data_IF_861111434814
#
_entry.id   IF_861111434814
#
_cell.length_a   1.000
_cell.length_b   1.000
_cell.length_c   1.000
_cell.angle_alpha   90.00
_cell.angle_beta   90.00
_cell.angle_gamma   90.00
#
_symmetry.space_group_name_H-M   'P 1'
#
loop_
_entity.id
_entity.type
_entity.pdbx_description
1 polymer ?
#
# COMPACT_ATOMS: atom_id res chain seq x y z
N UNK A 1 -5.85 -37.32 -26.93
CA UNK A 1 -5.64 -36.45 -25.45
C UNK A 1 -4.62 -35.57 -25.58
N UNK A 2 -5.33 -34.37 -25.25
CA UNK A 2 -4.27 -33.13 -25.64
C UNK A 2 -4.37 -32.78 -24.15
N UNK A 3 -3.46 -32.43 -23.64
CA UNK A 3 -3.13 -32.08 -22.48
C UNK A 3 -2.98 -30.37 -22.94
N UNK A 4 -3.89 -30.10 -21.90
CA UNK A 4 -3.73 -28.63 -21.96
C UNK A 4 -2.46 -28.38 -21.52
N UNK A 5 -1.46 -27.10 -22.20
CA UNK A 5 -0.14 -26.56 -21.43
C UNK A 5 -0.41 -26.46 -19.88
N UNK A 6 0.14 -26.96 -18.82
CA UNK A 6 -0.16 -26.44 -17.84
C UNK A 6 0.71 -24.92 -17.46
N UNK A 7 -0.21 -24.36 -17.52
CA UNK A 7 0.21 -22.41 -17.49
C UNK A 7 1.27 -22.93 -16.32
N UNK A 8 2.67 -22.11 -16.55
CA UNK A 8 3.29 -22.44 -15.51
C UNK A 8 3.20 -20.82 -14.55
N UNK A 9 3.47 -20.99 -12.86
CA UNK A 9 3.05 -19.59 -12.35
C UNK A 9 4.18 -18.86 -12.61
N UNK A 10 3.86 -18.10 -12.95
CA UNK A 10 5.23 -17.11 -13.54
C UNK A 10 4.84 -15.27 -12.66
N UNK A 11 5.89 -14.81 -12.31
CA UNK A 11 5.77 -13.35 -12.50
C UNK A 11 5.29 -12.37 -13.64
N UNK A 12 4.13 -11.46 -13.04
CA UNK A 12 3.88 -10.62 -14.07
C UNK A 12 4.91 -9.79 -14.66
N UNK A 13 5.43 -9.31 -15.75
CA UNK A 13 6.01 -8.73 -16.61
C UNK A 13 5.38 -7.18 -16.86
N UNK A 14 4.04 -6.95 -16.57
CA UNK A 14 3.53 -6.27 -17.26
C UNK A 14 3.60 -5.31 -16.40
N UNK A 15 3.10 -5.41 -15.05
CA UNK A 15 3.22 -4.26 -13.75
C UNK A 15 4.46 -4.68 -12.55
N UNK A 16 4.24 -3.46 -11.77
CA UNK A 16 5.03 -3.26 -10.50
C UNK A 16 3.84 -3.21 -9.42
N UNK A 17 4.01 -3.73 -8.51
CA UNK A 17 3.57 -3.24 -7.36
C UNK A 17 5.07 -3.10 -6.15
N UNK A 18 4.35 -1.53 -5.41
CA UNK A 18 5.34 -1.22 -4.11
C UNK A 18 4.21 -1.70 -2.86
N UNK A 19 4.23 -1.96 -1.85
CA UNK A 19 3.79 -2.11 -0.65
C UNK A 19 4.28 -1.06 0.20
N UNK A 20 3.35 -0.50 0.94
CA UNK A 20 3.95 0.12 2.19
C UNK A 20 3.09 -0.47 3.08
N UNK A 21 4.44 -0.21 4.11
CA UNK A 21 3.75 -0.79 5.50
C UNK A 21 3.85 0.30 6.63
N UNK A 22 2.75 0.44 7.09
CA UNK A 22 2.33 2.17 7.50
C UNK A 22 2.46 2.05 9.16
N UNK A 23 3.31 3.18 9.58
CA UNK A 23 2.99 3.05 11.04
C UNK A 23 2.28 4.21 11.23
N UNK A 24 1.88 4.62 12.28
CA UNK A 24 0.95 5.72 13.11
C UNK A 24 1.80 6.13 13.62
N UNK A 25 2.21 8.09 13.81
CA UNK A 25 2.73 8.79 14.42
C UNK A 25 2.30 8.83 15.96
N UNK A 26 3.51 8.23 16.82
CA UNK A 26 3.12 8.78 18.33
C UNK A 26 2.89 9.69 18.58
N UNK A 27 1.53 9.06 19.62
CA UNK A 27 0.87 10.52 20.16
C UNK A 27 -0.77 10.54 19.43
N UNK A 28 -1.00 10.41 18.10
CA UNK A 28 -2.45 9.74 17.39
C UNK A 28 -3.27 8.46 17.98
N UNK A 29 -4.61 8.39 17.99
CA UNK A 29 -5.16 7.26 17.78
C UNK A 29 -5.46 6.32 16.63
N UNK A 30 -6.03 5.13 16.48
CA UNK A 30 -5.86 4.68 15.46
C UNK A 30 -6.89 5.49 14.74
N UNK A 31 -8.35 5.85 15.28
CA UNK A 31 -9.46 6.65 14.46
C UNK A 31 -8.84 7.81 13.86
N UNK A 32 -7.58 8.63 14.67
CA UNK A 32 -7.34 9.95 13.60
C UNK A 32 -6.10 9.56 12.62
N UNK A 33 -5.87 7.94 13.00
CA UNK A 33 -4.56 8.25 11.84
C UNK A 33 -5.94 7.05 10.83
N UNK A 34 -6.82 6.60 10.72
CA UNK A 34 -7.53 6.12 9.84
C UNK A 34 -8.13 7.44 9.17
N UNK A 35 -8.69 7.91 9.54
CA UNK A 35 -9.32 9.84 8.80
C UNK A 35 -8.24 10.19 8.10
N UNK A 36 -7.28 10.59 9.07
CA UNK A 36 -6.01 11.41 8.44
C UNK A 36 -5.55 10.58 6.79
N UNK A 37 -5.46 9.48 7.04
CA UNK A 37 -4.85 8.63 5.97
C UNK A 37 -5.83 8.46 5.01
N UNK A 38 -7.42 8.23 4.95
CA UNK A 38 -8.20 8.33 3.75
C UNK A 38 -8.07 10.03 3.37
N UNK A 39 -8.19 10.72 4.28
CA UNK A 39 -8.02 12.34 3.56
C UNK A 39 -6.82 12.31 2.67
N UNK A 40 -5.51 11.72 3.12
CA UNK A 40 -4.43 11.51 3.02
C UNK A 40 -4.33 10.96 1.18
N UNK A 41 -5.25 10.05 1.21
CA UNK A 41 -5.57 9.31 -0.50
C UNK A 41 -6.20 10.60 -1.28
N UNK A 42 -7.24 11.04 -0.60
CA UNK A 42 -8.49 11.93 -1.87
C UNK A 42 -7.35 13.35 -2.38
N UNK A 43 -6.26 13.65 -0.96
CA UNK A 43 -4.98 14.91 -1.09
C UNK A 43 -4.58 14.10 -2.34
N UNK A 44 -3.69 12.88 -2.43
CA UNK A 44 -3.12 12.12 -3.38
C UNK A 44 -4.02 12.44 -4.86
N UNK A 45 -4.77 11.82 -4.94
CA UNK A 45 -5.66 11.76 -5.66
C UNK A 45 -5.99 13.17 -6.67
N UNK A 46 -5.65 14.34 -5.89
CA UNK A 46 -5.97 15.69 -6.34
C UNK A 46 -4.56 16.07 -7.19
N UNK A 47 -3.46 15.39 -7.08
CA UNK A 47 -2.11 15.82 -7.42
C UNK A 47 -1.56 15.19 -8.81
N UNK A 48 -0.73 15.70 -9.59
CA UNK A 48 -0.79 14.92 -10.91
C UNK A 48 0.07 14.02 -10.71
N UNK A 49 0.93 13.32 -10.02
CA UNK A 49 1.37 12.11 -9.41
C UNK A 49 0.36 10.64 -9.55
N UNK A 50 -0.88 10.86 -9.39
CA UNK A 50 -1.86 10.36 -9.36
C UNK A 50 -2.40 9.50 -10.70
N UNK A 51 -1.99 9.98 -11.67
CA UNK A 51 -1.82 9.52 -12.82
C UNK A 51 -0.69 8.79 -13.35
N UNK A 52 0.43 8.70 -12.66
CA UNK A 52 1.56 7.81 -12.49
C UNK A 52 1.37 6.12 -12.33
N UNK A 53 0.30 6.05 -11.47
CA UNK A 53 -0.27 4.94 -10.70
C UNK A 53 -1.41 3.96 -11.88
N UNK A 54 -1.18 2.90 -11.61
CA UNK A 54 -2.58 1.96 -12.17
C UNK A 54 -3.34 1.68 -10.96
N UNK A 55 -3.56 1.79 -9.26
CA UNK A 55 -3.58 1.59 -8.81
C UNK A 55 -3.48 1.95 -7.15
N UNK A 56 -4.07 2.38 -5.89
CA UNK A 56 -3.76 2.62 -4.70
C UNK A 56 -4.96 2.40 -4.27
N UNK A 57 -4.30 1.11 -3.15
CA UNK A 57 -5.53 0.96 -2.34
C UNK A 57 -4.53 0.84 -0.55
N UNK A 58 -5.50 1.43 0.18
CA UNK A 58 -5.14 1.73 1.70
C UNK A 58 -5.92 0.88 2.67
N UNK A 59 -5.49 -0.42 2.92
CA UNK A 59 -5.82 -1.11 3.69
C UNK A 59 -5.36 -1.19 5.29
N UNK A 60 -6.88 -1.12 5.99
CA UNK A 60 -6.56 -0.49 7.55
C UNK A 60 -6.49 -2.01 8.39
N UNK A 61 -5.47 -1.88 9.09
CA UNK A 61 -5.12 -2.63 9.85
C UNK A 61 -6.48 -3.11 11.41
N UNK A 62 -6.98 -4.11 10.90
CA UNK A 62 -8.96 -4.51 11.83
C UNK A 62 -8.14 -4.89 13.14
N UNK A 63 -7.77 -4.53 14.34
CA UNK A 63 -7.81 -4.05 15.67
C UNK A 63 -8.47 -5.42 16.08
N UNK A 64 -9.80 -5.36 16.11
CA UNK A 64 -10.03 -6.56 16.85
C UNK A 64 -9.88 -7.94 16.50
N UNK A 65 -9.88 -8.14 14.58
CA UNK A 65 -9.21 -9.16 14.04
C UNK A 65 -8.01 -9.92 15.13
N UNK A 66 -7.23 -8.51 14.77
CA UNK A 66 -5.52 -8.72 15.02
C UNK A 66 -5.42 -9.56 16.37
N UNK A 67 -6.35 -8.80 17.74
CA UNK A 67 -6.36 -9.03 18.89
C UNK A 67 -6.57 -10.63 18.99
N UNK A 68 -7.90 -11.01 18.22
CA UNK A 68 -8.42 -12.34 18.04
C UNK A 68 -7.26 -13.29 17.82
N UNK A 69 -6.32 -13.18 16.45
CA UNK A 69 -5.03 -14.09 16.14
C UNK A 69 -4.44 -13.96 16.61
N UNK A 70 -4.26 -13.08 17.91
CA UNK A 70 -2.98 -12.83 18.84
C UNK A 70 -3.32 -13.88 20.16
N UNK A 71 -4.49 -13.96 20.18
CA UNK A 71 -5.17 -14.70 21.42
C UNK A 71 -5.07 -16.21 20.87
N UNK A 72 -4.95 -16.55 19.68
CA UNK A 72 -4.63 -17.60 19.31
C UNK A 72 -2.86 -18.16 19.29
N UNK A 73 -2.51 -17.24 19.73
CA UNK A 73 -0.82 -17.96 19.12
C UNK A 73 -0.35 -17.31 17.72
N UNK A 74 -1.23 -16.79 17.30
CA UNK A 74 -1.20 -16.30 15.62
C UNK A 74 0.45 -15.30 15.86
N UNK A 75 1.37 -15.19 15.20
CA UNK A 75 2.15 -14.33 14.76
C UNK A 75 1.02 -12.71 14.47
N UNK A 76 1.32 -11.61 15.15
CA UNK A 76 0.97 -10.02 14.56
C UNK A 76 1.67 -9.15 13.92
N UNK A 77 1.28 -7.99 13.47
CA UNK A 77 2.05 -7.04 12.84
C UNK A 77 1.94 -5.91 13.71
N UNK A 78 3.27 -4.96 13.77
CA UNK A 78 2.95 -3.89 14.95
C UNK A 78 2.47 -2.62 14.01
N UNK A 79 2.19 -2.78 12.72
CA UNK A 79 1.62 -1.47 11.46
C UNK A 79 0.23 -1.43 11.80
N UNK A 80 0.10 -0.35 11.47
CA UNK A 80 -1.75 0.35 11.31
C UNK A 80 -2.09 0.16 10.18
N UNK A 81 -1.66 -0.14 9.30
CA UNK A 81 -2.09 -0.58 7.74
C UNK A 81 -1.10 -0.46 6.52
N UNK A 82 -1.26 -1.43 5.13
CA UNK A 82 -0.75 -1.40 4.37
C UNK A 82 -1.49 -0.61 3.26
N UNK A 83 -0.30 -0.26 2.15
CA UNK A 83 -0.82 0.02 1.24
C UNK A 83 0.11 -0.52 0.05
N UNK A 84 -1.06 -1.00 -1.39
CA UNK A 84 -0.57 -1.27 -2.52
C UNK A 84 -0.79 -0.16 -3.28
N UNK A 85 0.60 0.44 -4.07
CA UNK A 85 0.67 1.24 -5.60
C UNK A 85 0.84 0.30 -6.82
N UNK A 86 0.28 0.30 -7.78
CA UNK A 86 0.25 -0.49 -8.66
C UNK A 86 0.86 0.66 -9.57
N UNK A 87 2.08 0.15 -10.70
CA UNK A 87 2.20 1.01 -11.80
C UNK A 87 3.06 -0.04 -12.93
N UNK A 88 3.52 0.79 -14.31
CA UNK A 88 4.21 -0.01 -15.35
C UNK A 88 5.61 -0.37 -14.81
N UNK A 89 6.22 0.06 -14.22
CA UNK A 89 7.61 -0.09 -13.90
C UNK A 89 7.48 0.36 -12.50
N UNK A 90 9.05 0.05 -11.75
CA UNK A 90 9.55 0.48 -10.16
C UNK A 90 9.84 2.18 -10.48
N UNK A 91 10.68 2.11 -11.69
CA UNK A 91 11.28 3.32 -11.82
C UNK A 91 10.03 4.67 -11.73
N UNK A 92 8.97 4.00 -12.58
CA UNK A 92 7.58 5.49 -12.46
C UNK A 92 6.71 5.54 -11.20
N UNK A 93 6.87 4.09 -10.85
CA UNK A 93 5.77 4.32 -9.35
C UNK A 93 7.46 5.27 -8.57
N UNK A 94 8.66 5.06 -8.20
CA UNK A 94 9.42 5.72 -7.08
C UNK A 94 10.05 7.17 -7.82
N UNK A 95 9.36 7.12 -8.73
CA UNK A 95 9.46 9.41 -9.36
C UNK A 95 8.77 9.94 -8.35
N UNK A 96 7.42 8.98 -7.93
CA UNK A 96 6.24 10.02 -7.04
C UNK A 96 7.49 10.79 -5.79
N UNK A 97 8.42 9.66 -5.07
CA UNK A 97 8.88 10.44 -4.14
C UNK A 97 9.71 11.06 -4.08
N UNK A 98 10.19 11.63 -5.02
CA UNK A 98 10.94 11.77 -5.72
C UNK A 98 11.09 13.49 -6.35
N UNK A 99 9.28 13.86 -6.77
CA UNK A 99 9.07 14.98 -7.43
C UNK A 99 8.62 15.94 -6.35
N UNK A 100 9.04 17.19 -7.26
CA UNK A 100 8.30 18.82 -6.53
C UNK A 100 7.08 18.67 -5.55
N UNK A 101 6.25 18.08 -6.36
CA UNK A 101 5.03 17.93 -5.72
C UNK A 101 4.54 17.23 -4.55
N UNK A 102 5.45 16.05 -4.61
CA UNK A 102 5.47 15.15 -3.02
C UNK A 102 6.30 15.95 -2.01
N UNK A 103 7.09 16.60 -2.01
CA UNK A 103 7.77 16.81 -0.38
C UNK A 103 7.23 18.35 -0.58
N UNK A 104 6.16 19.32 -1.31
CA UNK A 104 5.96 20.10 -1.09
C UNK A 104 4.37 20.00 -1.15
N UNK A 105 3.50 19.07 -1.00
CA UNK A 105 1.71 18.29 -0.77
C UNK A 105 1.82 17.53 0.41
N UNK A 106 2.54 16.04 -0.14
CA UNK A 106 2.41 15.16 0.56
C UNK A 106 3.52 14.85 1.90
N UNK A 107 4.62 15.09 1.95
CA UNK A 107 5.59 15.17 2.90
C UNK A 107 5.02 15.92 4.38
N UNK A 108 4.44 17.28 4.11
CA UNK A 108 3.90 17.60 5.22
C UNK A 108 2.69 17.15 5.81
N UNK A 109 1.60 16.72 4.72
CA UNK A 109 0.54 15.95 5.42
C UNK A 109 1.05 14.68 6.03
N UNK A 110 1.96 14.02 5.53
CA UNK A 110 2.38 13.17 6.14
C UNK A 110 2.79 12.94 7.40
N UNK A 111 3.37 13.86 7.58
CA UNK A 111 4.58 14.42 9.13
C UNK A 111 3.09 14.57 10.27
N UNK A 112 1.95 14.62 9.76
CA UNK A 112 1.16 14.79 10.74
C UNK A 112 0.44 13.97 11.42
N UNK A 113 0.56 12.57 10.71
CA UNK A 113 -0.26 10.88 11.24
C UNK A 113 0.74 9.98 11.01
N UNK A 114 2.15 9.89 10.13
CA UNK A 114 2.61 8.79 10.04
C UNK A 114 4.07 9.01 10.74
N UNK A 115 4.88 8.03 11.31
CA UNK A 115 5.69 7.57 11.90
C UNK A 115 6.61 7.30 10.48
N UNK A 116 6.84 7.84 9.84
CA UNK A 116 7.82 7.47 8.63
C UNK A 116 9.62 6.87 8.62
N UNK A 117 9.65 6.93 10.13
CA UNK A 117 10.89 5.68 10.01
C UNK A 117 10.78 4.59 10.66
N UNK A 118 9.31 4.74 10.96
CA UNK A 118 8.87 2.86 11.10
C UNK A 118 8.10 2.60 9.74
N UNK A 119 7.66 3.50 9.04
CA UNK A 119 7.23 2.90 8.05
C UNK A 119 7.99 2.54 6.90
N UNK A 120 7.95 1.18 6.04
CA UNK A 120 8.75 0.75 5.58
C UNK A 120 8.04 0.50 3.76
N UNK A 121 8.50 0.95 2.75
CA UNK A 121 8.21 0.47 1.38
C UNK A 121 9.41 -0.76 1.06
N UNK A 122 8.18 -1.73 0.08
CA UNK A 122 9.10 -2.87 -0.36
C UNK A 122 8.11 -2.73 -2.27
N UNK A 123 9.73 -3.05 -2.97
CA UNK A 123 9.02 -2.79 -4.35
C UNK A 123 8.90 -4.87 -4.76
N UNK A 124 7.78 -4.89 -5.23
CA UNK A 124 7.48 -6.07 -5.48
C UNK A 124 7.05 -6.47 -6.52
N UNK A 125 7.66 -7.77 -7.41
CA UNK A 125 7.06 -8.74 -8.40
C UNK A 125 6.43 -9.39 -7.91
N UNK A 126 5.20 -9.87 -8.54
CA UNK A 126 3.92 -10.27 -8.31
C UNK A 126 3.45 -11.28 -9.14
N UNK A 127 2.92 -12.62 -9.13
CA UNK A 127 2.06 -13.62 -9.82
C UNK A 127 0.56 -13.07 -9.31
N UNK A 128 -0.27 -13.22 -10.21
CA UNK A 128 -1.48 -13.07 -10.70
C UNK A 128 -2.74 -14.53 -10.49
N UNK A 129 -2.71 -15.45 -9.14
CA UNK A 129 -3.40 -16.86 -9.85
C UNK A 129 -4.98 -16.77 -9.40
N UNK A 130 -5.80 -15.79 -8.37
CA UNK A 130 -7.01 -15.64 -8.62
C UNK A 130 -7.41 -14.09 -8.71
N UNK A 131 -7.87 -13.28 -9.94
CA UNK A 131 -8.58 -12.24 -9.21
C UNK A 131 -9.74 -12.27 -10.28
N UNK A 132 -10.74 -11.65 -8.77
CA UNK A 132 -11.95 -11.91 -9.52
C UNK A 132 -13.08 -10.43 -9.74
N UNK A 133 -13.27 -9.80 -10.52
CA UNK A 133 -13.94 -8.79 -10.15
C UNK A 133 -14.52 -9.03 -8.90
N UNK A 134 -14.82 -7.33 -8.46
CA UNK A 134 -15.78 -7.15 -7.29
C UNK A 134 -17.11 -7.54 -8.20
N UNK A 135 -18.22 -8.05 -7.29
CA UNK A 135 -19.43 -8.54 -7.56
C UNK A 135 -20.12 -7.46 -7.69
#
# INVERSE_FOLDING_TARGET
MSSSPALKPELTQSRVRVVGFLKRKPGISKEEFTRRWLQHAELFKSTEMSKIILKYDQMHVNDETNALLKQMGAPTCDWDGITIMEGESFEKVLTITTCEEYERVLVPDELEFLDREKTQVVPLNFGVFIDKPEQ
#
